data_IF_120787776217
#
_entry.id   IF_120787776217
#
_cell.length_a   1.000
_cell.length_b   1.000
_cell.length_c   1.000
_cell.angle_alpha   90.00
_cell.angle_beta   90.00
_cell.angle_gamma   90.00
#
_symmetry.space_group_name_H-M   'P 1'
#
loop_
_entity.id
_entity.type
_entity.pdbx_description
1 polymer ?
#
# COMPACT_ATOMS: atom_id res chain seq x y z
N UNK A 1 5.62 8.29 -30.75
CA UNK A 1 5.00 7.65 -29.13
C UNK A 1 4.00 7.45 -29.00
N UNK A 2 2.54 6.78 -29.55
CA UNK A 2 1.71 5.88 -29.80
C UNK A 2 1.81 4.58 -29.49
N UNK A 3 2.70 3.96 -30.42
CA UNK A 3 3.06 2.31 -30.03
C UNK A 3 3.65 2.06 -29.58
N UNK A 4 4.86 3.31 -28.68
CA UNK A 4 5.48 2.53 -27.58
C UNK A 4 3.93 2.43 -26.20
N UNK A 5 3.06 3.37 -25.64
CA UNK A 5 2.18 3.39 -25.22
C UNK A 5 1.41 2.27 -25.06
N UNK A 6 1.16 1.96 -26.15
CA UNK A 6 0.36 0.76 -26.42
C UNK A 6 0.91 -0.34 -25.74
N UNK A 7 2.32 -0.61 -26.40
CA UNK A 7 3.31 -2.05 -25.51
C UNK A 7 3.27 -1.70 -23.85
N UNK A 8 3.50 -0.78 -23.59
CA UNK A 8 3.54 -0.39 -21.70
C UNK A 8 2.12 -1.06 -21.08
N UNK A 9 1.59 -0.44 -21.96
CA UNK A 9 -0.15 -0.94 -21.45
C UNK A 9 -0.56 -2.33 -21.36
N UNK A 10 -0.33 -2.93 -22.69
CA UNK A 10 -0.30 -4.38 -22.74
C UNK A 10 0.35 -5.38 -21.51
N UNK A 11 1.99 -4.55 -21.42
CA UNK A 11 2.06 -5.41 -20.62
C UNK A 11 1.88 -5.64 -18.90
N UNK A 12 1.96 -3.92 -18.89
CA UNK A 12 0.80 -4.04 -17.25
C UNK A 12 -0.16 -4.70 -17.30
N UNK A 13 -1.04 -5.15 -18.35
CA UNK A 13 -2.53 -5.51 -18.32
C UNK A 13 -2.06 -6.98 -17.99
N UNK A 14 -1.28 -7.74 -18.78
CA UNK A 14 -0.63 -8.86 -19.00
C UNK A 14 0.04 -9.11 -17.31
N UNK A 15 0.83 -8.47 -16.89
CA UNK A 15 1.39 -8.53 -15.33
C UNK A 15 -0.13 -8.53 -14.50
N UNK A 16 -1.02 -8.06 -14.57
CA UNK A 16 -1.81 -8.01 -13.51
C UNK A 16 -3.18 -8.90 -13.82
N UNK A 17 -3.25 -9.26 -15.35
CA UNK A 17 -3.50 -11.01 -15.03
C UNK A 17 -3.15 -12.22 -14.84
N UNK A 18 -1.47 -12.13 -14.65
CA UNK A 18 -1.21 -12.88 -14.41
C UNK A 18 -0.80 -12.63 -13.10
N UNK A 19 -0.65 -11.83 -12.03
CA UNK A 19 -0.90 -11.57 -10.80
C UNK A 19 -2.39 -11.92 -9.99
N UNK A 20 -3.15 -11.75 -10.49
CA UNK A 20 -4.85 -12.20 -10.30
C UNK A 20 -4.91 -13.79 -10.90
N UNK A 21 -3.96 -14.45 -11.83
CA UNK A 21 -4.65 -15.92 -12.30
C UNK A 21 -3.45 -16.45 -10.78
N UNK A 22 -2.66 -16.10 -10.40
CA UNK A 22 -1.53 -16.55 -9.50
C UNK A 22 -2.52 -16.59 -7.83
N UNK A 23 -3.05 -15.34 -7.62
CA UNK A 23 -3.74 -15.00 -6.41
C UNK A 23 -5.23 -15.87 -6.15
N UNK A 24 -5.81 -16.32 -7.34
CA UNK A 24 -6.74 -17.63 -7.67
C UNK A 24 -6.30 -18.97 -7.66
N UNK A 25 -5.05 -19.23 -8.37
CA UNK A 25 -4.43 -20.47 -8.24
C UNK A 25 -4.75 -20.75 -6.88
N UNK A 26 -3.82 -19.80 -5.94
CA UNK A 26 -3.20 -20.14 -4.54
C UNK A 26 -4.93 -20.20 -3.87
N UNK A 27 -5.96 -19.34 -3.74
CA UNK A 27 -6.93 -18.97 -3.02
C UNK A 27 -7.82 -20.92 -3.33
N UNK A 28 -7.77 -21.25 -4.84
CA UNK A 28 -8.13 -22.53 -5.17
C UNK A 28 -7.62 -24.03 -4.22
N UNK A 29 -6.29 -24.01 -4.17
CA UNK A 29 -5.26 -24.73 -3.92
C UNK A 29 -4.77 -24.73 -2.71
N UNK A 30 -5.29 -24.22 -1.33
CA UNK A 30 -5.03 -23.73 -0.11
C UNK A 30 -5.70 -24.85 1.09
N UNK A 31 -5.66 -25.94 0.63
CA UNK A 31 -5.78 -27.23 2.23
C UNK A 31 -4.76 -26.75 3.41
N UNK A 32 -5.60 -26.13 4.58
CA UNK A 32 -5.52 -25.69 5.86
C UNK A 32 -3.96 -27.09 6.22
N UNK A 33 -3.21 -27.40 5.43
CA UNK A 33 -1.68 -27.46 5.86
C UNK A 33 -0.82 -26.42 6.04
N UNK A 34 -0.35 -26.79 7.19
CA UNK A 34 0.68 -25.89 7.96
C UNK A 34 2.26 -27.16 7.62
N UNK A 35 2.52 -26.47 6.13
CA UNK A 35 3.68 -26.95 5.52
C UNK A 35 4.59 -26.18 5.16
N UNK A 36 5.75 -25.81 5.60
CA UNK A 36 6.53 -24.44 5.27
C UNK A 36 6.81 -24.78 3.32
N UNK A 37 6.41 -25.19 2.49
CA UNK A 37 6.96 -25.80 1.08
C UNK A 37 5.89 -24.82 0.40
N UNK A 38 4.61 -24.12 0.73
CA UNK A 38 3.80 -23.58 0.17
C UNK A 38 3.60 -21.71 0.26
N UNK A 39 4.93 -21.43 0.78
CA UNK A 39 5.36 -20.49 0.85
C UNK A 39 5.93 -19.16 -0.20
N UNK A 40 6.36 -20.33 -1.06
CA UNK A 40 6.87 -19.74 -2.74
C UNK A 40 6.07 -19.33 -3.34
N UNK A 41 4.96 -19.77 -3.58
CA UNK A 41 3.62 -19.45 -4.64
C UNK A 41 2.96 -18.33 -3.82
N UNK A 42 2.60 -18.08 -2.45
CA UNK A 42 2.15 -17.05 -2.10
C UNK A 42 2.80 -15.58 -1.95
N UNK A 43 4.71 -15.63 -1.94
CA UNK A 43 5.01 -14.47 -1.93
C UNK A 43 5.12 -13.57 -3.27
N UNK A 44 5.10 -14.83 -4.43
CA UNK A 44 5.41 -14.25 -5.92
C UNK A 44 3.96 -13.29 -5.99
N UNK A 45 2.97 -13.40 -6.00
CA UNK A 45 2.47 -12.52 -6.22
C UNK A 45 2.49 -10.79 -5.58
N UNK A 46 2.59 -10.90 -4.59
CA UNK A 46 2.89 -9.48 -3.38
C UNK A 46 4.46 -9.09 -4.63
N UNK A 47 5.52 -9.90 -4.59
CA UNK A 47 7.26 -9.64 -5.19
C UNK A 47 6.12 -8.90 -6.70
N UNK A 48 5.39 -9.24 -7.34
CA UNK A 48 5.34 -8.95 -8.78
C UNK A 48 4.13 -7.52 -8.05
N UNK A 49 3.29 -7.30 -7.15
CA UNK A 49 2.78 -6.26 -6.97
C UNK A 49 3.26 -4.65 -6.52
N UNK A 50 4.60 -5.57 -5.52
CA UNK A 50 5.53 -4.48 -5.39
C UNK A 50 6.00 -3.83 -6.69
N UNK A 51 6.70 -4.84 -7.27
CA UNK A 51 7.60 -4.52 -8.93
C UNK A 51 6.31 -3.68 -9.75
N UNK A 52 5.45 -3.72 -10.04
CA UNK A 52 4.37 -2.74 -10.78
C UNK A 52 4.16 -1.42 -10.00
N UNK A 53 4.20 -1.35 -8.34
CA UNK A 53 3.59 -0.29 -8.02
C UNK A 53 5.16 0.73 -8.34
N UNK A 54 6.12 0.27 -8.22
CA UNK A 54 7.58 0.90 -8.58
C UNK A 54 7.65 1.10 -9.84
N UNK A 55 7.33 0.39 -10.66
CA UNK A 55 7.28 0.76 -12.71
C UNK A 55 6.00 1.76 -12.59
N UNK A 56 4.94 1.93 -11.95
CA UNK A 56 4.15 2.99 -11.89
C UNK A 56 4.71 4.16 -11.60
N UNK A 57 5.60 4.42 -10.21
CA UNK A 57 6.27 5.11 -9.82
C UNK A 57 7.36 5.99 -10.98
N UNK A 58 7.97 5.14 -11.16
CA UNK A 58 8.82 5.83 -12.09
C UNK A 58 8.04 5.96 -14.07
N UNK A 59 6.74 5.49 -13.96
CA UNK A 59 5.77 5.96 -15.09
C UNK A 59 5.41 7.22 -14.79
N UNK A 60 4.90 7.74 -13.84
CA UNK A 60 4.61 8.75 -12.87
C UNK A 60 5.45 9.78 -13.57
N UNK A 61 6.79 9.69 -13.17
CA UNK A 61 7.87 10.32 -13.16
C UNK A 61 8.25 11.22 -14.52
N UNK A 62 7.98 9.78 -15.32
CA UNK A 62 8.46 10.36 -16.93
C UNK A 62 7.20 10.86 -17.26
N UNK A 63 6.01 11.00 -17.01
CA UNK A 63 4.99 11.44 -18.10
C UNK A 63 4.34 12.47 -17.61
N UNK A 64 4.08 12.81 -15.87
CA UNK A 64 3.22 13.89 -15.51
C UNK A 64 4.71 15.07 -15.35
N UNK A 65 3.70 16.47 -16.16
CA UNK A 65 4.53 17.29 -16.23
C UNK A 65 4.47 18.34 -14.85
N UNK A 66 3.38 18.71 -14.35
CA UNK A 66 3.00 19.60 -13.33
C UNK A 66 3.88 18.29 -12.25
N UNK A 67 5.05 19.40 -11.58
CA UNK A 67 5.61 19.29 -10.24
C UNK A 67 4.87 18.15 -9.27
N UNK A 68 3.91 19.28 -9.09
CA UNK A 68 3.15 19.29 -7.58
C UNK A 68 2.66 18.33 -7.94
N UNK A 69 1.39 17.91 -9.23
CA UNK A 69 0.45 16.41 -9.33
C UNK A 69 1.61 15.26 -8.98
N UNK A 70 2.88 15.51 -9.40
CA UNK A 70 4.41 14.39 -9.50
C UNK A 70 4.37 13.84 -8.46
N UNK A 71 4.51 14.63 -7.48
CA UNK A 71 4.99 14.73 -6.33
C UNK A 71 4.78 13.87 -5.62
N UNK A 72 2.88 14.43 -5.06
CA UNK A 72 2.05 13.73 -4.69
C UNK A 72 1.51 12.25 -5.09
N UNK A 73 1.52 12.29 -6.39
CA UNK A 73 1.11 10.79 -7.08
C UNK A 73 2.47 9.70 -7.03
N UNK A 74 4.16 10.09 -6.83
CA UNK A 74 5.15 9.54 -6.26
C UNK A 74 5.06 8.92 -4.62
N UNK A 75 4.37 10.07 -4.27
CA UNK A 75 4.27 9.33 -2.45
C UNK A 75 3.00 8.72 -2.29
N UNK A 76 1.81 8.80 -3.28
CA UNK A 76 0.98 7.79 -3.03
C UNK A 76 1.71 6.13 -3.71
N UNK A 77 2.55 6.20 -4.47
CA UNK A 77 3.04 4.77 -4.85
C UNK A 77 3.95 4.24 -4.21
N UNK A 78 5.02 5.11 -3.72
CA UNK A 78 5.61 4.80 -1.92
C UNK A 78 4.83 4.08 -0.95
N UNK A 79 4.03 5.09 -1.28
CA UNK A 79 2.75 4.25 0.27
C UNK A 79 2.39 3.01 -0.11
N UNK A 80 1.77 3.22 -1.53
CA UNK A 80 1.27 1.44 -1.96
C UNK A 80 2.85 0.60 -1.82
N UNK A 81 3.54 0.89 -1.98
CA UNK A 81 4.43 -0.41 -2.80
C UNK A 81 5.34 -0.68 -0.83
N UNK A 82 5.02 0.74 -0.12
CA UNK A 82 5.15 -0.07 1.32
C UNK A 82 4.33 -0.88 1.92
N UNK A 83 3.12 -0.51 1.71
CA UNK A 83 1.71 -0.80 2.40
C UNK A 83 2.04 -2.25 1.83
N UNK A 84 2.42 -3.10 0.63
CA UNK A 84 2.29 -4.17 -0.37
C UNK A 84 3.66 -4.79 0.62
N UNK A 85 4.47 -4.25 0.40
CA UNK A 85 6.31 -4.90 1.34
C UNK A 85 5.52 -5.22 2.64
N UNK A 86 5.18 -4.50 3.48
CA UNK A 86 4.50 -5.01 4.86
C UNK A 86 3.82 -6.02 4.86
N UNK A 87 2.60 -6.31 3.97
CA UNK A 87 1.90 -7.35 3.77
C UNK A 87 2.51 -8.38 3.67
N UNK A 88 3.67 -8.71 2.74
CA UNK A 88 4.20 -9.61 2.55
C UNK A 88 5.08 -9.85 3.57
N UNK A 89 5.95 -8.88 4.08
CA UNK A 89 6.97 -9.14 5.49
C UNK A 89 6.10 -9.82 6.39
N UNK A 90 4.95 -9.27 6.96
CA UNK A 90 3.98 -9.68 8.12
C UNK A 90 3.83 -11.47 7.85
N UNK A 91 4.14 -12.05 6.73
CA UNK A 91 3.94 -13.78 6.65
C UNK A 91 5.51 -14.70 6.68
N UNK A 92 6.49 -13.49 6.96
CA UNK A 92 7.35 -14.15 7.10
C UNK A 92 7.91 -14.37 8.78
N UNK A 93 7.22 -13.15 9.72
CA UNK A 93 7.47 -12.60 10.80
C UNK A 93 6.60 -13.62 11.59
N UNK A 94 5.24 -13.62 11.58
CA UNK A 94 4.32 -13.72 12.19
C UNK A 94 4.57 -14.54 13.10
N UNK A 95 5.34 -16.12 12.91
CA UNK A 95 5.33 -17.13 13.69
C UNK A 95 6.39 -16.53 15.13
N UNK A 96 7.28 -15.92 14.62
CA UNK A 96 8.41 -15.74 15.38
C UNK A 96 8.57 -14.27 16.58
N UNK A 97 8.22 -13.46 16.51
CA UNK A 97 7.87 -11.74 17.04
C UNK A 97 6.66 -11.01 17.23
N UNK A 98 5.66 -11.58 18.11
CA UNK A 98 4.33 -11.55 18.38
C UNK A 98 4.79 -9.70 18.48
N UNK A 99 5.50 -9.27 19.18
CA UNK A 99 5.38 -7.31 19.14
C UNK A 99 5.47 -7.06 17.99
N UNK A 100 6.65 -7.31 17.15
CA UNK A 100 7.23 -7.29 15.47
C UNK A 100 5.91 -6.72 14.92
N UNK A 101 5.05 -7.92 14.87
CA UNK A 101 3.75 -7.94 13.99
C UNK A 101 2.81 -7.27 14.45
N UNK A 102 2.66 -6.62 16.16
CA UNK A 102 1.74 -5.85 16.15
C UNK A 102 2.08 -4.26 15.60
N UNK A 103 3.47 -3.84 15.91
CA UNK A 103 3.87 -2.40 15.29
C UNK A 103 3.77 -2.95 13.90
N UNK A 104 4.21 -4.17 13.13
CA UNK A 104 3.95 -3.66 11.73
C UNK A 104 2.38 -3.58 11.08
N UNK A 105 1.20 -4.18 11.99
CA UNK A 105 -0.33 -4.08 12.01
C UNK A 105 -0.45 -2.42 12.19
N UNK A 106 0.12 -1.91 13.12
CA UNK A 106 0.04 -0.62 13.37
C UNK A 106 0.49 0.15 11.79
N UNK A 107 1.48 -0.28 11.52
CA UNK A 107 2.00 0.89 10.67
C UNK A 107 1.28 0.72 9.27
N UNK A 108 0.57 -0.15 9.24
CA UNK A 108 -0.23 -0.72 8.12
C UNK A 108 -1.42 0.36 7.81
N UNK A 109 -1.99 1.23 9.16
CA UNK A 109 -2.63 2.01 8.77
C UNK A 109 -2.11 3.45 8.72
N UNK A 110 -0.45 3.67 8.05
CA UNK A 110 -0.03 5.11 7.80
C UNK A 110 -0.26 5.00 6.41
N UNK A 111 -0.09 4.02 5.45
CA UNK A 111 -0.53 4.50 3.91
C UNK A 111 -2.19 4.38 3.73
N UNK A 112 -3.05 3.48 4.43
CA UNK A 112 -4.24 3.51 4.34
C UNK A 112 -4.77 5.26 4.88
N UNK A 113 -4.28 5.99 6.01
CA UNK A 113 -4.77 7.30 5.79
C UNK A 113 -4.41 8.17 5.20
N UNK A 114 -2.98 7.89 4.86
CA UNK A 114 -2.35 8.76 3.93
C UNK A 114 -2.57 9.11 2.46
N UNK A 115 -2.78 7.66 1.93
CA UNK A 115 -3.51 7.42 0.54
C UNK A 115 -4.80 8.15 0.02
N UNK A 116 -5.61 8.33 0.56
CA UNK A 116 -7.32 9.38 0.50
C UNK A 116 -6.86 10.50 0.77
N UNK A 117 -5.93 10.87 1.84
CA UNK A 117 -5.41 12.56 2.16
C UNK A 117 -4.77 13.00 0.84
N UNK A 118 -3.52 12.24 0.42
CA UNK A 118 -3.20 12.86 -0.55
C UNK A 118 -3.95 12.75 -1.87
N UNK A 119 -5.19 11.68 -2.11
CA UNK A 119 -5.62 11.84 -3.40
C UNK A 119 -6.71 13.08 -3.24
N UNK A 120 -7.27 13.59 -2.15
CA UNK A 120 -7.73 15.01 -2.01
C UNK A 120 -7.02 16.08 -2.16
N UNK A 121 -5.51 15.86 -2.21
CA UNK A 121 -4.62 17.22 -2.85
C UNK A 121 -4.67 17.18 -3.81
N UNK A 122 -4.23 15.92 -4.86
CA UNK A 122 -3.99 15.97 -6.17
C UNK A 122 -5.16 16.49 -7.06
N UNK A 123 -6.47 16.13 -6.53
CA UNK A 123 -8.39 16.31 -7.22
C UNK A 123 -7.96 17.87 -7.10
N UNK A 124 -7.31 18.79 -5.84
CA UNK A 124 -7.24 20.45 -5.69
C UNK A 124 -6.48 20.73 -6.94
N UNK A 125 -5.77 20.28 -7.74
CA UNK A 125 -4.64 20.53 -8.27
C UNK A 125 -4.98 20.06 -9.93
N UNK A 126 -5.82 19.23 -10.23
CA UNK A 126 -5.84 18.84 -11.60
C UNK A 126 -6.90 19.54 -12.12
N UNK A 127 -6.38 20.60 -13.38
CA UNK A 127 -7.06 21.48 -14.18
C UNK A 127 -7.01 22.79 -13.80
N UNK A 128 -5.73 23.12 -12.62
CA UNK A 128 -5.66 24.04 -12.43
C UNK A 128 -4.27 25.06 -12.89
N UNK A 129 -4.07 26.07 -12.87
CA UNK A 129 -2.62 26.49 -14.10
C UNK A 129 -1.41 26.54 -13.28
N UNK A 130 -0.44 26.70 -13.09
CA UNK A 130 0.75 26.12 -12.37
C UNK A 130 1.06 27.04 -11.46
N UNK A 131 0.06 28.01 -11.62
CA UNK A 131 0.37 29.56 -10.84
C UNK A 131 -0.42 29.40 -9.28
N UNK A 132 -1.25 28.29 -9.32
CA UNK A 132 -2.22 28.14 -8.56
C UNK A 132 -1.86 27.47 -6.94
N UNK A 133 -1.94 28.38 -5.88
CA UNK A 133 -1.57 27.83 -4.53
C UNK A 133 -3.02 27.19 -4.08
N UNK A 134 -2.55 25.88 -3.81
CA UNK A 134 -3.31 25.37 -2.88
C UNK A 134 -4.16 26.15 -1.64
N UNK A 135 -4.99 26.17 -1.21
CA UNK A 135 -5.60 27.04 0.32
C UNK A 135 -4.90 26.57 1.16
N UNK A 136 -4.23 27.23 2.60
CA UNK A 136 -3.98 26.98 3.47
C UNK A 136 -4.49 25.80 4.55
N UNK A 137 -5.40 26.61 4.41
CA UNK A 137 -6.63 25.37 5.17
C UNK A 137 -7.17 24.09 5.15
N UNK A 138 -6.70 23.81 3.84
CA UNK A 138 -6.58 22.24 3.23
C UNK A 138 -5.11 21.43 3.99
N UNK A 139 -4.36 22.14 3.93
CA UNK A 139 -3.18 21.69 4.82
C UNK A 139 -3.26 21.14 6.36
N UNK A 140 -4.57 21.86 7.03
CA UNK A 140 -5.33 21.55 8.30
C UNK A 140 -5.57 19.60 8.20
N UNK A 141 -6.05 19.40 7.21
CA UNK A 141 -6.50 18.10 7.21
C UNK A 141 -5.18 17.28 7.14
N UNK A 142 -3.80 17.93 7.52
CA UNK A 142 -2.64 16.39 7.97
C UNK A 142 -2.87 16.34 9.38
N UNK A 143 -3.57 17.72 10.27
CA UNK A 143 -3.91 17.13 11.66
C UNK A 143 -4.91 16.45 11.65
N UNK A 144 -6.02 15.64 11.77
CA UNK A 144 -6.82 14.56 11.64
C UNK A 144 -5.44 13.18 11.75
N UNK A 145 -5.00 13.53 10.46
CA UNK A 145 -4.47 12.39 10.08
C UNK A 145 -3.66 11.59 10.96
N UNK A 146 -2.89 12.78 10.96
CA UNK A 146 -1.86 12.19 12.10
C UNK A 146 -1.94 12.18 13.60
N UNK A 147 -3.17 13.14 14.02
CA UNK A 147 -3.68 12.35 15.21
C UNK A 147 -4.20 11.06 15.10
N UNK A 148 -4.90 10.65 14.39
CA UNK A 148 -5.75 9.40 13.77
C UNK A 148 -4.28 8.51 13.98
N UNK A 149 -3.14 8.44 13.28
CA UNK A 149 -2.22 7.61 13.05
C UNK A 149 -1.11 7.57 14.21
N UNK A 150 -1.48 8.95 15.27
CA UNK A 150 -0.57 9.03 16.35
C UNK A 150 -1.43 7.97 17.39
N UNK A 151 -3.09 7.85 17.48
CA UNK A 151 -4.02 6.78 18.02
C UNK A 151 -4.15 5.74 17.81
N UNK A 152 -3.58 5.33 16.66
CA UNK A 152 -2.94 3.62 16.48
C UNK A 152 -1.92 3.40 17.09
N UNK A 153 -1.10 3.78 17.09
CA UNK A 153 0.23 3.55 17.34
C UNK A 153 0.39 3.70 19.01
N UNK A 154 -0.60 4.25 19.83
CA UNK A 154 -0.53 4.58 21.10
C UNK A 154 -1.21 3.59 21.43
N UNK A 155 -2.13 2.58 20.76
CA UNK A 155 -3.29 1.82 21.05
C UNK A 155 -3.00 0.47 22.65
N UNK A 156 -1.62 0.49 22.38
CA UNK A 156 -0.84 -0.13 23.51
C UNK A 156 -1.54 0.02 24.63
N UNK A 157 -1.30 1.96 25.24
CA UNK A 157 -1.91 2.42 26.18
C UNK A 157 -3.45 2.40 26.72
N UNK A 158 -4.08 2.32 25.46
CA UNK A 158 -5.47 2.55 25.90
C UNK A 158 -6.41 1.59 25.24
N UNK A 159 -5.97 0.69 24.68
CA UNK A 159 -6.86 -0.45 23.86
C UNK A 159 -8.26 -0.19 23.05
N UNK A 160 -8.25 1.21 22.86
CA UNK A 160 -9.46 1.76 22.14
C UNK A 160 -9.79 1.14 20.60
N UNK A 161 -8.83 1.23 19.71
CA UNK A 161 -8.56 0.95 18.15
C UNK A 161 -8.79 -0.61 18.06
N UNK A 162 -8.21 -1.15 19.00
CA UNK A 162 -8.13 -3.01 18.44
C UNK A 162 -7.75 -3.38 20.25
N UNK A 163 -8.53 -4.47 20.16
CA UNK A 163 -8.52 -5.44 21.37
C UNK A 163 -7.83 -6.98 20.76
N UNK A 164 -6.60 -7.23 21.57
CA UNK A 164 -5.83 -8.68 21.41
C UNK A 164 -6.02 -9.40 22.81
N UNK A 165 -7.54 -10.24 22.63
CA UNK A 165 -7.71 -10.53 23.77
C UNK A 165 -7.07 -11.83 24.16
N UNK A 166 -6.07 -12.78 22.98
CA UNK A 166 -5.27 -14.19 23.02
C UNK A 166 -4.13 -13.75 22.16
N UNK A 167 -3.86 -12.56 22.00
CA UNK A 167 -2.59 -11.74 21.52
C UNK A 167 -2.88 -12.36 19.78
N UNK A 168 -1.77 -11.85 18.84
CA UNK A 168 -1.66 -11.47 17.42
C UNK A 168 -2.30 -12.71 16.81
N UNK A 169 -1.32 -13.67 17.46
CA UNK A 169 -1.71 -15.31 17.08
C UNK A 169 -2.83 -15.82 16.43
N UNK A 170 -3.77 -15.39 17.04
CA UNK A 170 -5.30 -16.14 16.56
C UNK A 170 -6.01 -15.32 15.38
N UNK A 171 -5.74 -14.10 14.63
CA UNK A 171 -6.27 -13.97 13.63
C UNK A 171 -6.28 -14.59 12.29
N UNK A 172 -5.41 -15.38 12.14
CA UNK A 172 -5.22 -16.52 10.74
C UNK A 172 -6.66 -17.96 11.16
N UNK A 173 -7.65 -17.47 11.78
CA UNK A 173 -8.90 -18.43 11.51
C UNK A 173 -9.84 -17.70 11.03
#
# INVERSE_FOLDING_TARGET
MIKTQRKTLIYLVCAMVLAMAGILYNGINFPLTNSFSGNTFTILPHIIFVALSFGWVISVRRRILDKRIRSYLISVGLLMSFWLAERTAKWFFVSEFSDLCRYMWYAFYIPMILIPLLGVFITTYIGKPETYKMPWWLNLLYIPAFALILFVFTNDFHNLVFEFPNGIYYFNE
#
